data_IF_638711356362
#
_entry.id   IF_638711356362
#
_cell.length_a   1.000
_cell.length_b   1.000
_cell.length_c   1.000
_cell.angle_alpha   90.00
_cell.angle_beta   90.00
_cell.angle_gamma   90.00
#
_symmetry.space_group_name_H-M   'P 1'
#
loop_
_entity.id
_entity.type
_entity.pdbx_description
1 polymer ?
#
# COMPACT_ATOMS: atom_id res chain seq x y z
N UNK A 1 7.34 -74.59 -18.50
CA UNK A 1 7.88 -73.03 -19.17
C UNK A 1 6.92 -71.88 -18.50
N UNK A 2 5.98 -72.24 -17.21
CA UNK A 2 5.37 -71.14 -16.65
C UNK A 2 5.67 -70.56 -14.72
N UNK A 3 6.81 -71.47 -14.48
CA UNK A 3 7.45 -70.89 -13.32
C UNK A 3 8.47 -70.01 -13.14
N UNK A 4 9.12 -69.52 -14.58
CA UNK A 4 10.15 -68.41 -14.94
C UNK A 4 9.29 -67.24 -14.80
N UNK A 5 7.93 -66.91 -15.30
CA UNK A 5 8.20 -65.76 -15.47
C UNK A 5 6.97 -64.89 -15.15
N UNK A 6 6.53 -66.12 -13.59
CA UNK A 6 6.15 -65.13 -12.09
C UNK A 6 6.75 -64.70 -11.04
N UNK A 7 8.14 -64.95 -11.41
CA UNK A 7 9.43 -64.50 -10.26
C UNK A 7 9.86 -63.65 -10.71
N UNK A 8 9.52 -63.05 -12.06
CA UNK A 8 9.95 -61.61 -12.41
C UNK A 8 9.06 -60.75 -12.13
N UNK A 9 7.74 -61.20 -12.24
CA UNK A 9 6.47 -60.24 -12.37
C UNK A 9 6.58 -59.53 -10.60
N UNK A 10 6.58 -61.00 -9.94
CA UNK A 10 6.38 -60.64 -8.20
C UNK A 10 8.32 -59.62 -8.12
N UNK A 11 9.34 -59.66 -8.58
CA UNK A 11 10.63 -59.09 -8.43
C UNK A 11 10.70 -57.75 -8.91
N UNK A 12 9.45 -57.49 -10.08
CA UNK A 12 9.66 -56.20 -10.82
C UNK A 12 9.03 -55.37 -9.65
N UNK A 13 7.41 -55.55 -9.28
CA UNK A 13 6.56 -54.76 -8.21
C UNK A 13 7.26 -54.30 -6.77
N UNK A 14 8.59 -55.48 -6.32
CA UNK A 14 9.55 -54.78 -5.06
C UNK A 14 10.49 -53.36 -5.61
N UNK A 15 10.88 -53.89 -7.15
CA UNK A 15 11.87 -53.06 -7.07
C UNK A 15 11.03 -51.14 -7.21
N UNK A 16 9.96 -51.05 -7.67
CA UNK A 16 9.04 -49.83 -7.96
C UNK A 16 8.42 -49.51 -6.51
N UNK A 17 8.24 -50.15 -5.50
CA UNK A 17 7.90 -49.91 -4.28
C UNK A 17 8.94 -49.28 -3.43
N UNK A 18 10.01 -50.39 -3.49
CA UNK A 18 11.63 -49.64 -2.57
C UNK A 18 11.87 -48.06 -3.93
N UNK A 19 11.64 -47.68 -4.83
CA UNK A 19 12.05 -46.39 -5.42
C UNK A 19 10.88 -45.68 -4.95
N UNK A 20 9.96 -45.98 -4.27
CA UNK A 20 8.64 -44.96 -4.73
C UNK A 20 9.32 -44.23 -2.44
N UNK A 21 9.54 -45.50 -1.77
CA UNK A 21 9.89 -45.59 -0.59
C UNK A 21 11.31 -44.57 -0.58
N UNK A 22 12.04 -44.73 -1.26
CA UNK A 22 13.58 -43.83 -1.77
C UNK A 22 13.02 -42.06 -2.17
N UNK A 23 12.13 -42.53 -3.09
CA UNK A 23 11.54 -40.89 -3.54
C UNK A 23 10.89 -40.30 -1.90
N UNK A 24 10.16 -40.68 -1.41
CA UNK A 24 9.26 -40.69 -0.25
C UNK A 24 10.22 -40.32 0.86
N UNK A 25 11.56 -40.76 1.19
CA UNK A 25 12.29 -40.37 2.12
C UNK A 25 13.14 -39.44 1.86
N UNK A 26 13.71 -39.48 0.64
CA UNK A 26 14.29 -38.53 0.25
C UNK A 26 13.61 -36.87 0.08
N UNK A 27 11.94 -37.34 -0.02
CA UNK A 27 11.50 -35.75 0.36
C UNK A 27 11.46 -35.95 1.17
N UNK A 28 11.18 -36.54 1.85
CA UNK A 28 10.77 -36.50 3.94
C UNK A 28 12.50 -35.70 4.23
N UNK A 29 13.39 -36.34 3.60
CA UNK A 29 14.68 -35.91 3.99
C UNK A 29 15.18 -34.42 3.43
N UNK A 30 14.97 -34.37 2.37
CA UNK A 30 14.77 -32.74 1.56
C UNK A 30 13.87 -31.45 2.72
N UNK A 31 12.90 -32.44 3.37
CA UNK A 31 11.75 -31.49 4.20
C UNK A 31 11.97 -31.21 5.41
N UNK A 32 13.62 -32.06 5.96
CA UNK A 32 13.47 -31.91 7.52
C UNK A 32 15.19 -31.08 7.32
N UNK A 33 15.85 -31.41 6.29
CA UNK A 33 16.73 -30.09 5.66
C UNK A 33 16.76 -28.59 5.43
N UNK A 34 15.05 -28.61 5.01
CA UNK A 34 14.71 -27.61 4.38
C UNK A 34 13.93 -27.33 6.11
N UNK A 35 13.47 -27.49 7.20
CA UNK A 35 12.97 -27.45 8.22
C UNK A 35 14.09 -26.94 8.96
N UNK A 36 15.35 -27.68 9.12
CA UNK A 36 16.70 -27.11 9.89
C UNK A 36 17.58 -26.28 8.92
N UNK A 37 17.28 -25.53 7.61
CA UNK A 37 17.76 -24.33 7.31
C UNK A 37 17.01 -23.01 7.19
N UNK A 38 15.53 -23.92 7.60
CA UNK A 38 14.62 -22.57 8.43
C UNK A 38 14.68 -21.98 9.96
N UNK A 39 15.63 -22.71 10.19
CA UNK A 39 16.33 -22.46 11.80
C UNK A 39 17.42 -21.97 11.44
N UNK A 40 17.59 -20.99 10.56
CA UNK A 40 18.98 -19.39 10.75
C UNK A 40 18.71 -19.21 12.00
N UNK A 41 19.70 -18.77 12.82
CA UNK A 41 19.79 -18.39 14.31
C UNK A 41 19.65 -16.88 14.10
N UNK A 42 18.83 -16.62 13.23
CA UNK A 42 18.59 -15.04 12.95
C UNK A 42 17.52 -14.36 14.37
N UNK A 43 17.81 -13.39 14.81
CA UNK A 43 16.99 -12.85 15.82
C UNK A 43 15.52 -12.39 15.41
N UNK A 44 14.64 -13.42 16.06
CA UNK A 44 13.30 -13.45 15.67
C UNK A 44 12.37 -11.99 15.85
N UNK A 45 11.91 -11.88 14.70
CA UNK A 45 11.05 -10.56 15.25
C UNK A 45 10.14 -9.70 16.08
N UNK A 46 10.05 -9.03 16.76
CA UNK A 46 8.88 -9.02 17.76
C UNK A 46 7.57 -8.14 16.87
N UNK A 47 6.61 -8.53 17.23
CA UNK A 47 4.78 -7.44 16.86
C UNK A 47 5.45 -6.33 16.51
N UNK A 48 6.19 -5.32 16.35
CA UNK A 48 6.27 -4.34 16.62
C UNK A 48 7.18 -3.69 15.35
N UNK A 49 7.92 -4.51 14.89
CA UNK A 49 9.02 -4.28 13.57
C UNK A 49 8.55 -5.27 13.00
N UNK A 50 8.03 -6.34 13.30
CA UNK A 50 7.55 -7.59 12.45
C UNK A 50 6.20 -7.59 11.56
N UNK A 51 5.24 -6.66 12.16
CA UNK A 51 4.12 -6.55 11.80
C UNK A 51 3.46 -5.17 12.26
N UNK A 52 3.62 -4.63 12.96
CA UNK A 52 3.28 -3.13 12.89
C UNK A 52 3.71 -2.48 11.99
N UNK A 53 4.53 -2.36 12.05
CA UNK A 53 5.36 -1.62 10.71
C UNK A 53 5.26 -1.87 9.44
N UNK A 54 5.25 -2.57 9.29
CA UNK A 54 4.65 -3.33 7.98
C UNK A 54 4.00 -3.28 7.50
N UNK A 55 2.73 -3.32 8.04
CA UNK A 55 1.57 -2.93 7.77
C UNK A 55 0.69 -1.55 7.67
N UNK A 56 1.39 -0.82 8.78
CA UNK A 56 1.63 0.73 8.31
C UNK A 56 2.22 1.08 7.26
N UNK A 57 3.29 1.03 6.69
CA UNK A 57 3.98 0.87 5.61
C UNK A 57 2.64 0.49 4.39
N UNK A 58 2.12 -0.72 4.22
CA UNK A 58 1.20 -1.22 3.39
C UNK A 58 0.42 -0.46 3.05
N UNK A 59 0.15 0.40 4.59
CA UNK A 59 -1.46 0.95 4.01
C UNK A 59 -1.35 2.24 4.11
N UNK A 60 -0.47 3.00 4.34
CA UNK A 60 0.13 4.37 3.94
C UNK A 60 0.92 4.68 2.59
N UNK A 61 -0.13 4.33 1.94
CA UNK A 61 0.51 4.54 0.11
C UNK A 61 0.70 6.01 -0.69
N UNK A 62 0.22 5.49 -1.85
CA UNK A 62 0.37 7.12 -2.67
C UNK A 62 -0.84 7.91 -2.41
N UNK A 63 -1.87 6.86 -1.95
CA UNK A 63 -2.95 7.91 -1.86
C UNK A 63 -3.29 8.85 -0.75
N UNK A 64 -2.65 8.60 0.31
CA UNK A 64 -2.18 9.54 1.05
C UNK A 64 -1.86 11.01 1.31
N UNK A 65 -0.76 10.52 0.20
CA UNK A 65 -0.77 12.29 -0.10
C UNK A 65 -1.05 12.65 -1.31
N UNK A 66 -0.85 12.26 -2.52
CA UNK A 66 -1.86 12.61 -3.62
C UNK A 66 -2.84 12.42 -3.87
N UNK A 67 -4.07 11.76 -3.09
CA UNK A 67 -5.43 11.62 -3.81
C UNK A 67 -5.92 11.68 -2.46
N UNK A 68 -5.78 11.73 -1.40
CA UNK A 68 -6.40 12.50 0.20
C UNK A 68 -7.42 13.92 -0.55
N UNK A 69 -6.35 14.47 -0.97
CA UNK A 69 -7.24 16.24 -0.89
C UNK A 69 -8.00 16.45 -1.93
N UNK A 70 -7.79 15.63 -3.38
CA UNK A 70 -9.05 15.41 -3.93
C UNK A 70 -10.29 14.88 -4.01
N UNK A 71 -10.18 13.39 -3.40
CA UNK A 71 -11.37 12.88 -2.33
C UNK A 71 -12.45 13.51 -1.76
N UNK A 72 -11.55 14.37 -0.97
CA UNK A 72 -12.40 15.53 0.52
C UNK A 72 -13.02 16.24 -1.09
N UNK A 73 -11.85 16.95 -1.99
CA UNK A 73 -12.72 18.00 -2.70
C UNK A 73 -14.16 17.77 -3.23
N UNK A 74 -14.02 16.57 -3.99
CA UNK A 74 -15.48 15.38 -4.23
C UNK A 74 -16.54 15.01 -3.51
N UNK A 75 -16.13 14.53 -3.10
CA UNK A 75 -17.03 14.09 -1.57
C UNK A 75 -17.30 15.09 -0.85
N UNK A 76 -16.01 16.05 -0.47
CA UNK A 76 -16.18 16.45 0.90
C UNK A 76 -16.44 15.74 2.67
N UNK A 77 -16.36 16.47 3.53
CA UNK A 77 -16.12 16.18 4.59
C UNK A 77 -16.95 14.78 4.97
N UNK A 78 -17.99 15.15 5.05
CA UNK A 78 -18.99 14.13 5.51
C UNK A 78 -19.22 12.79 4.66
N UNK A 79 -19.25 12.92 3.30
CA UNK A 79 -18.80 11.32 2.48
C UNK A 79 -18.15 10.80 2.87
N UNK A 80 -16.57 11.40 2.71
CA UNK A 80 -15.36 10.85 2.63
C UNK A 80 -15.02 10.28 4.08
N UNK A 81 -16.18 10.68 5.33
CA UNK A 81 -15.57 10.12 6.74
C UNK A 81 -16.79 8.85 6.59
N UNK A 82 -17.74 8.65 5.90
CA UNK A 82 -18.81 7.86 5.97
C UNK A 82 -17.85 6.28 4.58
N UNK A 83 -17.25 7.17 3.89
CA UNK A 83 -16.21 6.16 2.96
C UNK A 83 -15.20 5.28 4.02
N UNK A 84 -14.30 6.02 4.59
CA UNK A 84 -13.40 5.88 5.54
C UNK A 84 -14.27 4.86 6.46
N UNK A 85 -15.17 4.84 6.91
CA UNK A 85 -16.26 3.79 7.85
C UNK A 85 -16.57 3.22 7.08
N UNK A 86 -17.07 3.10 6.13
CA UNK A 86 -17.28 1.36 5.04
C UNK A 86 -16.08 0.74 4.78
N UNK A 87 -15.26 0.96 4.45
CA UNK A 87 -13.80 0.47 4.28
C UNK A 87 -13.46 -0.01 5.93
N UNK A 88 -13.89 0.47 7.04
CA UNK A 88 -13.11 0.17 8.11
C UNK A 88 -13.96 -1.06 8.47
N UNK A 89 -15.35 -0.76 8.21
CA UNK A 89 -16.28 -2.53 8.61
C UNK A 89 -15.38 -3.35 7.87
N UNK A 90 -15.26 -3.26 6.22
CA UNK A 90 -14.95 -4.62 5.61
C UNK A 90 -13.58 -4.52 6.19
N UNK A 91 -12.36 -3.93 6.49
CA UNK A 91 -11.32 -4.21 6.86
C UNK A 91 -11.14 -5.00 8.01
N UNK A 92 -12.40 -4.62 9.27
CA UNK A 92 -12.16 -5.23 10.50
C UNK A 92 -12.42 -6.23 10.43
N UNK A 93 -13.77 -6.88 9.99
CA UNK A 93 -14.40 -8.38 9.27
C UNK A 93 -12.85 -9.12 8.69
N UNK A 94 -12.24 -8.34 8.10
CA UNK A 94 -10.92 -9.34 7.30
C UNK A 94 -9.95 -9.53 8.02
N UNK A 95 -9.51 -8.75 9.44
CA UNK A 95 -8.30 -8.49 10.47
C UNK A 95 -8.82 -9.55 11.15
N UNK A 96 -10.11 -9.36 11.65
CA UNK A 96 -10.85 -10.48 12.63
C UNK A 96 -10.83 -11.74 12.00
N UNK A 97 -11.17 -12.61 10.88
CA UNK A 97 -10.90 -13.33 10.36
C UNK A 97 -9.54 -14.10 10.09
N UNK A 98 -8.93 -12.86 9.14
CA UNK A 98 -7.16 -13.47 9.72
C UNK A 98 -6.35 -13.53 11.16
N UNK A 99 -6.87 -13.13 11.68
CA UNK A 99 -6.52 -12.93 13.57
C UNK A 99 -7.14 -14.60 14.20
N UNK A 100 -8.26 -15.25 13.69
CA UNK A 100 -9.10 -15.95 13.58
C UNK A 100 -8.23 -17.25 13.41
N UNK A 101 -7.64 -17.23 11.81
CA UNK A 101 -6.74 -18.09 11.26
C UNK A 101 -5.09 -18.01 11.70
N UNK A 102 -4.90 -16.88 12.21
CA UNK A 102 -3.32 -17.09 12.84
C UNK A 102 -3.32 -17.52 13.94
N UNK A 103 -4.52 -17.73 14.73
CA UNK A 103 -4.22 -18.29 16.32
C UNK A 103 -4.92 -19.91 16.15
N UNK A 104 -5.10 -20.33 15.00
CA UNK A 104 -5.47 -21.70 14.55
C UNK A 104 -4.25 -22.91 14.52
N UNK A 105 -4.18 -23.10 15.22
CA UNK A 105 -3.08 -24.65 14.97
C UNK A 105 -1.45 -24.23 15.35
N UNK A 106 -0.60 -24.99 14.86
CA UNK A 106 0.74 -24.43 15.05
C UNK A 106 1.29 -23.92 13.49
N UNK A 107 1.45 -22.57 13.92
CA UNK A 107 1.86 -21.82 12.74
C UNK A 107 3.69 -21.94 12.81
N UNK A 108 3.70 -22.43 11.53
CA UNK A 108 5.16 -22.52 11.00
C UNK A 108 5.64 -21.64 9.65
N UNK A 109 6.92 -21.23 9.91
CA UNK A 109 7.24 -20.13 9.39
C UNK A 109 6.86 -20.62 7.56
N UNK A 110 6.06 -19.75 7.06
CA UNK A 110 5.83 -19.95 5.97
C UNK A 110 4.81 -19.05 5.09
N UNK A 111 4.60 -17.27 5.68
CA UNK A 111 3.96 -16.49 5.18
C UNK A 111 2.50 -16.83 5.28
N UNK A 112 1.86 -15.62 5.18
CA UNK A 112 0.03 -15.69 4.61
C UNK A 112 -0.24 -17.23 4.15
N UNK A 113 0.45 -17.53 2.98
CA UNK A 113 -0.16 -18.49 2.41
C UNK A 113 -0.32 -20.01 3.74
N UNK A 114 1.14 -20.04 3.76
CA UNK A 114 1.13 -21.53 4.66
C UNK A 114 0.23 -21.14 5.78
N UNK A 115 -0.37 -19.93 6.60
CA UNK A 115 -1.19 -19.81 7.41
C UNK A 115 -2.53 -19.95 7.18
N UNK A 116 -3.25 -20.17 5.68
CA UNK A 116 -4.39 -19.96 5.03
C UNK A 116 -4.15 -21.56 4.67
N UNK A 117 -3.54 -22.46 3.56
CA UNK A 117 -3.57 -23.15 3.57
C UNK A 117 -3.77 -24.65 3.97
N UNK A 118 -2.79 -24.04 5.75
CA UNK A 118 -2.98 -25.31 6.51
C UNK A 118 -4.41 -24.90 7.51
N UNK A 119 -4.83 -23.71 7.66
CA UNK A 119 -6.26 -23.55 8.24
C UNK A 119 -7.28 -24.23 7.56
N UNK A 120 -7.48 -23.60 5.99
CA UNK A 120 -8.57 -24.01 5.67
C UNK A 120 -8.59 -24.89 4.57
N UNK A 121 -7.57 -25.20 3.70
CA UNK A 121 -6.84 -26.42 2.79
C UNK A 121 -6.27 -25.78 1.58
N UNK A 122 -5.71 -26.98 1.36
CA UNK A 122 -4.55 -26.15 -0.56
C UNK A 122 -4.89 -25.36 -1.26
N UNK A 123 -6.59 -26.17 -1.53
CA UNK A 123 -7.39 -25.87 -2.55
C UNK A 123 -7.89 -23.84 -2.98
N UNK A 124 -8.41 -23.90 -0.98
CA UNK A 124 -8.50 -22.49 -0.95
C UNK A 124 -7.45 -21.16 -0.71
N UNK A 125 -6.36 -22.00 -0.58
CA UNK A 125 -5.16 -21.38 -0.20
C UNK A 125 -4.44 -21.11 -1.04
N UNK A 126 -4.67 -21.96 -1.94
CA UNK A 126 -3.90 -21.54 -3.63
C UNK A 126 -4.36 -20.80 -4.36
N UNK A 127 -5.75 -21.11 -4.38
CA UNK A 127 -7.01 -19.54 -5.22
C UNK A 127 -6.62 -18.22 -4.53
N UNK A 128 -6.40 -18.48 -3.30
CA UNK A 128 -6.68 -16.52 -2.39
C UNK A 128 -4.93 -16.28 -2.65
N UNK A 129 -3.58 -17.28 -3.10
CA UNK A 129 -2.43 -16.81 -2.74
C UNK A 129 -2.56 -16.10 -4.42
N UNK A 130 -2.94 -17.00 -5.35
CA UNK A 130 -2.93 -16.35 -6.87
C UNK A 130 -3.11 -15.07 -7.04
N UNK A 131 -4.64 -14.41 -6.21
CA UNK A 131 -5.47 -13.49 -6.22
C UNK A 131 -4.85 -12.52 -5.51
N UNK A 132 -3.76 -12.82 -4.10
CA UNK A 132 -3.31 -12.44 -3.57
C UNK A 132 -1.60 -11.96 -4.45
N UNK A 133 -1.18 -12.82 -4.62
CA UNK A 133 -0.25 -12.62 -5.85
C UNK A 133 -0.26 -11.00 -6.84
N UNK A 134 -1.00 -11.56 -7.41
CA UNK A 134 -1.70 -10.27 -8.92
C UNK A 134 -2.36 -9.02 -8.14
N UNK A 135 -2.84 -8.67 -6.84
CA UNK A 135 -3.16 -8.18 -5.93
C UNK A 135 -2.38 -6.95 -5.96
N UNK A 136 -0.95 -7.96 -5.23
CA UNK A 136 0.34 -6.94 -4.62
C UNK A 136 1.10 -6.35 -5.96
N UNK A 137 1.31 -7.12 -6.85
CA UNK A 137 1.65 -6.96 -8.20
C UNK A 137 1.30 -5.63 -8.38
N UNK A 138 -0.24 -5.69 -8.78
CA UNK A 138 -0.95 -4.03 -9.52
C UNK A 138 -1.03 -2.98 -8.00
N UNK A 139 -0.72 -3.24 -6.80
CA UNK A 139 -0.15 -2.25 -6.09
C UNK A 139 0.74 -1.52 -6.17
N UNK A 140 2.14 -2.64 -6.64
CA UNK A 140 3.40 -2.42 -6.71
C UNK A 140 3.26 -1.19 -7.83
N UNK A 141 2.61 -1.42 -9.35
CA UNK A 141 2.70 -0.85 -10.24
C UNK A 141 1.90 0.36 -10.07
N UNK A 142 0.75 0.35 -8.87
CA UNK A 142 -0.09 1.52 -8.82
C UNK A 142 0.80 2.78 -8.28
N UNK A 143 1.90 2.04 -6.75
CA UNK A 143 2.76 2.80 -6.26
C UNK A 143 3.76 3.59 -7.02
N UNK A 144 4.67 2.58 -7.92
CA UNK A 144 5.34 3.33 -8.76
C UNK A 144 5.38 4.53 -9.36
N UNK A 145 3.78 4.21 -10.12
CA UNK A 145 3.19 5.48 -11.08
C UNK A 145 2.87 6.41 -9.68
N UNK A 146 2.40 6.83 -8.73
CA UNK A 146 2.72 7.83 -7.91
C UNK A 146 3.54 8.17 -7.60
N UNK A 147 5.05 7.36 -6.90
CA UNK A 147 6.41 7.98 -7.24
C UNK A 147 6.65 8.89 -8.17
N UNK A 148 6.67 8.34 -9.66
CA UNK A 148 6.87 9.01 -10.68
C UNK A 148 6.03 10.29 -10.92
N UNK A 149 4.43 10.32 -10.75
CA UNK A 149 3.92 11.59 -10.51
C UNK A 149 4.12 12.68 -9.08
N UNK A 150 4.88 12.33 -8.49
CA UNK A 150 5.37 13.17 -7.11
C UNK A 150 6.87 13.59 -7.70
N UNK A 151 7.50 12.53 -8.04
CA UNK A 151 8.95 13.38 -8.93
C UNK A 151 8.79 13.71 -10.08
N UNK A 152 7.91 14.11 -11.07
CA UNK A 152 7.89 15.31 -11.87
C UNK A 152 7.72 16.34 -11.11
N UNK A 153 6.23 16.18 -10.10
CA UNK A 153 6.09 17.45 -9.72
C UNK A 153 7.15 18.26 -8.98
N UNK A 154 8.19 17.64 -7.94
CA UNK A 154 9.33 17.72 -7.64
C UNK A 154 10.15 18.80 -8.99
N UNK A 155 9.97 18.17 -9.51
CA UNK A 155 11.55 18.10 -10.70
C UNK A 155 10.91 19.68 -11.86
N UNK A 156 9.29 19.81 -11.96
CA UNK A 156 9.07 20.46 -12.28
C UNK A 156 8.58 21.75 -11.52
N UNK A 157 9.04 21.94 -10.17
CA UNK A 157 9.27 23.19 -9.53
C UNK A 157 10.60 23.52 -9.20
N UNK A 158 11.28 22.57 -10.25
CA UNK A 158 12.97 23.31 -9.93
C UNK A 158 12.88 23.97 -11.57
N UNK A 159 12.42 24.08 -12.15
CA UNK A 159 12.03 24.40 -13.74
C UNK A 159 12.79 23.51 -14.37
N UNK A 160 12.46 22.28 -14.03
CA UNK A 160 13.45 21.23 -15.31
C UNK A 160 12.06 20.26 -15.71
N UNK A 161 11.96 21.10 -16.89
CA UNK A 161 10.71 20.08 -17.48
C UNK A 161 10.68 19.32 -18.43
N UNK A 162 11.92 17.87 -18.32
CA UNK A 162 12.26 16.83 -18.81
C UNK A 162 11.11 15.84 -19.23
N UNK A 163 10.33 16.05 -18.15
CA UNK A 163 8.71 15.04 -18.15
C UNK A 163 7.66 15.21 -18.64
N UNK A 164 7.50 16.11 -19.29
CA UNK A 164 6.24 16.55 -19.89
C UNK A 164 5.24 15.67 -20.93
N UNK A 165 6.17 14.90 -21.62
CA UNK A 165 5.64 14.35 -22.40
C UNK A 165 4.95 12.50 -22.00
N UNK A 166 4.24 12.26 -22.80
CA UNK A 166 3.16 10.78 -22.30
C UNK A 166 3.99 9.61 -21.75
N UNK A 167 5.43 9.86 -22.85
CA UNK A 167 6.39 8.86 -23.47
C UNK A 167 7.64 8.93 -22.00
N UNK A 168 7.81 10.20 -21.86
CA UNK A 168 8.69 10.19 -21.00
C UNK A 168 7.97 9.72 -19.78
N UNK A 169 6.87 10.53 -19.34
CA UNK A 169 6.54 9.63 -18.16
C UNK A 169 6.58 8.21 -17.61
N UNK A 170 6.10 7.23 -18.97
CA UNK A 170 6.30 5.95 -18.98
C UNK A 170 7.43 5.32 -18.70
N UNK A 171 8.79 6.00 -19.56
CA UNK A 171 9.62 5.61 -19.83
C UNK A 171 10.59 6.16 -17.91
N UNK A 172 9.94 6.94 -17.77
CA UNK A 172 10.49 6.88 -15.58
C UNK A 172 10.12 5.82 -14.55
N UNK A 173 8.68 5.51 -15.55
CA UNK A 173 7.98 4.36 -14.68
C UNK A 173 8.75 3.12 -14.60
N UNK A 174 9.20 2.62 -15.95
CA UNK A 174 9.72 1.59 -16.31
C UNK A 174 11.13 1.86 -15.74
N UNK A 175 11.76 2.38 -15.55
CA UNK A 175 13.22 3.31 -14.92
C UNK A 175 13.48 2.41 -13.88
N UNK A 176 12.13 3.12 -12.82
CA UNK A 176 12.03 3.16 -11.53
C UNK A 176 11.46 2.01 -11.23
N UNK A 177 10.98 0.96 -12.06
CA UNK A 177 10.57 -0.10 -11.26
C UNK A 177 11.81 -1.18 -11.51
N UNK A 178 12.67 -1.24 -12.57
CA UNK A 178 13.81 -1.68 -12.15
C UNK A 178 15.00 -1.40 -11.53
N UNK A 179 14.95 -0.24 -11.20
CA UNK A 179 15.48 0.36 -9.95
C UNK A 179 15.11 -0.41 -8.70
N UNK A 180 13.62 -0.48 -8.17
CA UNK A 180 13.26 -0.82 -7.00
C UNK A 180 13.51 -2.22 -7.05
N UNK A 181 13.52 -2.86 -8.17
CA UNK A 181 13.72 -4.41 -8.49
C UNK A 181 15.20 -4.61 -8.11
N UNK A 182 15.84 -3.88 -8.79
CA UNK A 182 17.52 -4.17 -8.19
C UNK A 182 17.69 -4.14 -7.06
N UNK A 183 17.16 -2.56 -6.15
CA UNK A 183 17.50 -2.55 -4.76
C UNK A 183 16.87 -3.55 -4.26
N UNK A 184 15.40 -4.49 -4.33
CA UNK A 184 14.80 -5.76 -3.71
C UNK A 184 16.10 -6.84 -3.95
N UNK A 185 16.84 -7.09 -4.72
CA UNK A 185 17.78 -8.36 -5.16
C UNK A 185 18.60 -7.99 -4.20
N UNK A 186 19.69 -7.25 -4.60
CA UNK A 186 20.93 -6.13 -3.56
C UNK A 186 20.04 -6.05 -2.25
N UNK A 187 19.03 -6.14 -1.67
CA UNK A 187 19.08 -5.09 -0.35
C UNK A 187 17.87 -6.42 0.76
N UNK A 188 18.02 -7.15 0.71
CA UNK A 188 17.37 -8.38 1.25
C UNK A 188 17.19 -8.16 2.47
N UNK A 189 18.66 -8.22 3.16
CA UNK A 189 19.15 -8.48 4.70
C UNK A 189 19.00 -6.72 5.41
N UNK A 190 18.87 -5.85 4.95
CA UNK A 190 18.76 -4.39 5.00
C UNK A 190 17.04 -4.09 5.05
N UNK A 191 16.43 -5.07 4.33
CA UNK A 191 14.82 -4.48 4.08
C UNK A 191 13.76 -3.49 5.42
N UNK A 192 14.61 -4.23 6.57
CA UNK A 192 13.58 -4.01 7.96
C UNK A 192 14.52 -2.27 8.16
N UNK A 193 15.72 -2.20 8.49
CA UNK A 193 16.17 -0.63 8.81
C UNK A 193 15.69 -0.22 7.87
N UNK A 194 15.85 -0.15 6.44
CA UNK A 194 14.97 0.60 5.40
C UNK A 194 14.03 0.99 5.46
N UNK A 195 12.76 -0.13 5.72
CA UNK A 195 11.33 0.31 6.46
C UNK A 195 11.32 1.38 7.87
N UNK A 196 12.15 1.07 8.23
CA UNK A 196 12.10 1.74 9.56
C UNK A 196 12.35 3.60 9.62
N UNK A 197 13.51 3.41 8.51
CA UNK A 197 13.49 5.04 8.22
C UNK A 197 12.71 5.46 7.03
N UNK A 198 11.80 4.78 6.42
CA UNK A 198 10.94 5.07 5.49
C UNK A 198 9.41 5.77 6.43
N UNK A 199 9.13 4.25 7.34
CA UNK A 199 7.97 5.07 8.02
C UNK A 199 8.29 6.48 8.77
N UNK A 200 9.78 6.40 9.26
CA UNK A 200 9.74 8.18 10.57
C UNK A 200 9.80 9.09 9.09
N UNK A 201 10.10 9.09 8.04
CA UNK A 201 10.01 10.30 6.97
C UNK A 201 7.96 10.27 6.42
N UNK A 202 7.54 9.26 6.57
CA UNK A 202 6.19 9.55 6.14
C UNK A 202 5.29 10.16 7.55
N UNK A 203 6.01 9.26 8.71
CA UNK A 203 5.06 10.13 10.03
C UNK A 203 5.54 12.03 10.38
N UNK A 204 6.77 12.15 9.72
CA UNK A 204 7.07 13.50 9.99
C UNK A 204 6.84 14.47 9.00
N UNK A 205 5.67 13.56 7.85
CA UNK A 205 5.05 14.38 6.53
C UNK A 205 3.77 14.67 7.24
N UNK A 206 3.30 13.55 8.01
CA UNK A 206 2.04 14.02 8.30
C UNK A 206 1.78 14.63 9.55
N UNK A 207 3.02 14.88 10.09
CA UNK A 207 2.91 15.85 11.57
C UNK A 207 3.16 17.77 10.77
N UNK A 208 4.12 16.97 9.32
CA UNK A 208 4.35 18.92 8.84
C UNK A 208 2.97 18.83 8.45
N UNK A 209 2.09 18.61 7.49
CA UNK A 209 0.59 18.73 7.49
C UNK A 209 -0.12 19.09 8.34
N UNK A 210 -0.53 18.94 9.31
CA UNK A 210 -1.00 19.30 11.05
C UNK A 210 -0.07 20.86 11.25
N UNK A 211 0.86 20.74 11.38
CA UNK A 211 1.64 21.95 11.95
C UNK A 211 1.67 23.13 10.96
N UNK A 212 1.81 22.46 9.82
CA UNK A 212 1.71 23.98 8.68
C UNK A 212 0.04 24.41 8.60
N UNK A 213 -1.32 23.48 9.17
CA UNK A 213 -2.13 23.78 8.99
C UNK A 213 -2.83 24.76 10.44
N UNK A 214 -2.10 24.61 10.95
CA UNK A 214 -2.38 25.10 12.37
C UNK A 214 -1.38 26.79 12.49
N UNK A 215 -0.52 26.76 12.08
CA UNK A 215 0.18 28.34 12.08
C UNK A 215 -0.44 29.10 10.55
N UNK A 216 -0.95 28.55 10.22
CA UNK A 216 -1.79 29.06 8.53
C UNK A 216 -0.71 29.95 7.35
N UNK A 217 -1.61 30.46 6.45
CA UNK A 217 -0.96 30.76 5.14
C UNK A 217 0.14 31.96 5.60
N UNK A 218 0.89 31.48 5.37
CA UNK A 218 2.68 32.19 5.51
C UNK A 218 2.77 33.35 4.84
N UNK A 219 3.06 33.03 3.19
CA UNK A 219 2.93 33.47 1.76
C UNK A 219 1.90 34.00 1.83
N UNK A 220 1.12 34.96 0.70
CA UNK A 220 0.58 35.52 -0.38
C UNK A 220 0.24 34.59 -1.49
N UNK A 221 1.17 34.12 -1.86
CA UNK A 221 1.27 32.66 -2.82
C UNK A 221 0.10 31.50 -2.04
N UNK A 222 0.06 31.36 -1.00
CA UNK A 222 -0.26 30.45 -0.34
C UNK A 222 -1.79 30.35 -0.13
N UNK A 223 -2.41 31.94 0.29
CA UNK A 223 -3.46 32.48 0.39
C UNK A 223 -4.03 32.66 -1.12
N UNK A 224 -3.71 32.66 -2.22
CA UNK A 224 -3.98 32.75 -3.66
C UNK A 224 -4.30 31.40 -4.19
N UNK A 225 -3.73 30.19 -3.68
CA UNK A 225 -4.05 29.40 -3.93
C UNK A 225 -5.23 28.37 -3.15
N UNK A 226 -6.27 29.42 -1.98
CA UNK A 226 -7.11 28.77 -1.65
C UNK A 226 -6.61 28.21 0.18
N UNK A 227 -5.30 28.78 0.70
CA UNK A 227 -5.26 28.16 1.86
C UNK A 227 -5.82 29.24 2.95
N UNK A 228 -6.75 29.10 3.42
CA UNK A 228 -7.56 30.25 4.43
C UNK A 228 -7.12 30.24 6.05
N UNK A 229 -6.49 29.00 6.25
CA UNK A 229 -6.14 28.80 7.67
C UNK A 229 -7.53 28.61 8.45
N UNK A 230 -7.15 27.96 9.33
CA UNK A 230 -8.48 27.53 10.34
C UNK A 230 -9.69 28.09 10.71
N UNK A 231 -11.11 27.97 9.20
CA UNK A 231 -12.06 29.11 8.99
C UNK A 231 -13.15 27.99 9.15
N UNK A 232 -14.19 28.22 10.11
CA UNK A 232 -15.64 27.57 10.50
C UNK A 232 -16.70 27.71 8.64
N UNK A 233 -16.22 29.16 8.31
CA UNK A 233 -16.29 29.36 6.64
C UNK A 233 -16.10 28.38 6.01
N UNK A 234 -14.46 28.00 5.23
CA UNK A 234 -13.99 27.35 4.76
C UNK A 234 -14.79 25.42 5.02
N UNK A 235 -14.89 25.12 6.58
CA UNK A 235 -15.12 24.18 7.04
C UNK A 235 -16.66 23.91 6.63
N UNK A 236 -17.41 24.47 6.66
CA UNK A 236 -18.79 24.30 6.17
C UNK A 236 -19.18 24.45 4.71
N UNK A 237 -18.48 25.27 3.81
CA UNK A 237 -18.64 24.98 2.35
C UNK A 237 -18.00 23.98 2.10
N UNK A 238 -17.10 22.84 2.52
CA UNK A 238 -16.23 21.90 2.68
C UNK A 238 -17.41 20.47 2.72
N UNK A 239 -18.29 20.80 3.65
CA UNK A 239 -19.12 19.70 4.29
C UNK A 239 -19.69 18.67 3.49
N UNK A 240 -20.36 19.38 2.87
CA UNK A 240 -21.37 18.37 1.45
C UNK A 240 -20.53 18.02 0.46
N UNK A 241 -21.23 16.68 0.11
CA UNK A 241 -20.26 16.87 -1.44
C UNK A 241 -20.48 17.82 -2.60
N UNK A 242 -19.42 17.99 -3.54
CA UNK A 242 -20.00 18.19 -4.79
C UNK A 242 -19.17 17.22 -5.75
N UNK A 243 -19.51 16.13 -6.52
CA UNK A 243 -19.20 15.29 -7.20
C UNK A 243 -19.38 15.93 -8.54
N UNK A 244 -17.67 16.36 -9.17
CA UNK A 244 -17.68 17.05 -10.47
C UNK A 244 -17.81 16.01 -11.57
N UNK A 245 -17.96 17.06 -12.44
CA UNK A 245 -17.99 15.77 -14.06
C UNK A 245 -16.85 16.20 -14.48
N UNK A 246 -15.66 15.30 -14.86
CA UNK A 246 -14.34 15.36 -15.59
C UNK A 246 -14.63 15.41 -16.93
N UNK A 247 -14.37 16.68 -17.47
CA UNK A 247 -14.53 17.10 -18.93
C UNK A 247 -13.47 16.03 -20.02
N UNK A 248 -12.08 16.06 -19.38
CA UNK A 248 -11.47 15.08 -19.97
C UNK A 248 -11.80 14.05 -20.33
N UNK A 249 -11.71 12.95 -19.19
CA UNK A 249 -11.99 12.12 -19.40
C UNK A 249 -13.64 11.68 -19.28
N UNK A 250 -14.50 12.71 -19.80
CA UNK A 250 -16.25 12.20 -19.36
C UNK A 250 -16.53 11.25 -18.43
N UNK A 251 -16.06 11.31 -17.65
CA UNK A 251 -16.68 10.64 -16.42
C UNK A 251 -16.74 11.20 -15.52
N UNK A 252 -18.46 11.04 -15.02
CA UNK A 252 -19.24 11.79 -14.09
C UNK A 252 -18.52 11.06 -12.86
N UNK A 253 -18.03 11.13 -11.83
CA UNK A 253 -17.62 11.03 -10.48
C UNK A 253 -19.01 10.65 -9.59
N UNK A 254 -19.45 9.70 -8.76
CA UNK A 254 -19.64 9.18 -7.98
C UNK A 254 -19.52 8.65 -7.20
N UNK A 255 -20.29 8.66 -5.40
CA UNK A 255 -20.47 8.19 -4.33
C UNK A 255 -18.57 6.68 -4.75
N UNK A 256 -19.05 6.13 -5.25
CA UNK A 256 -18.75 4.44 -5.65
C UNK A 256 -17.50 4.83 -6.14
N UNK A 257 -17.46 5.61 -7.09
CA UNK A 257 -16.42 5.89 -7.83
C UNK A 257 -14.91 6.31 -7.25
N UNK A 258 -15.02 7.14 -6.23
CA UNK A 258 -14.29 7.69 -5.23
C UNK A 258 -14.27 6.49 -4.55
N UNK A 259 -15.29 6.01 -3.67
CA UNK A 259 -14.85 4.95 -2.64
C UNK A 259 -13.96 3.75 -3.27
N UNK A 260 -14.10 3.96 -4.83
CA UNK A 260 -13.59 2.74 -5.68
C UNK A 260 -11.48 3.37 -5.52
N UNK A 261 -11.89 4.96 -5.98
CA UNK A 261 -10.38 5.47 -5.92
C UNK A 261 -9.51 5.30 -4.12
N UNK A 262 -10.25 5.35 -3.47
CA UNK A 262 -9.88 5.16 -1.57
C UNK A 262 -9.65 3.91 -1.29
N UNK A 263 -10.55 2.85 -2.01
CA UNK A 263 -10.12 1.59 -1.20
C UNK A 263 -8.89 0.86 -1.17
N UNK A 264 -7.72 1.14 -2.30
CA UNK A 264 -6.60 1.00 -1.93
C UNK A 264 -5.94 1.31 -1.26
N UNK A 265 -6.39 2.79 -0.41
CA UNK A 265 -5.22 3.32 0.17
C UNK A 265 -5.29 2.56 2.05
N UNK A 266 -6.76 1.19 2.21
CA UNK A 266 -7.13 0.97 3.40
C UNK A 266 -6.32 -0.37 3.51
N UNK A 267 -5.76 -1.03 2.00
CA UNK A 267 -5.68 -2.56 2.30
C UNK A 267 -4.41 -2.85 2.59
N UNK A 268 -3.54 -3.77 1.88
CA UNK A 268 -1.90 -4.28 2.88
C UNK A 268 -2.30 -4.61 4.42
N UNK A 269 -3.15 -4.79 4.79
CA UNK A 269 -3.32 -5.32 6.63
C UNK A 269 -2.58 -6.51 6.24
N UNK A 270 -2.64 -6.91 5.26
CA UNK A 270 -1.55 -8.33 5.38
C UNK A 270 -0.03 -8.50 5.21
N UNK A 271 0.31 -7.80 4.85
CA UNK A 271 2.28 -7.53 4.89
C UNK A 271 2.67 -8.01 6.22
N UNK A 272 2.25 -7.48 7.42
CA UNK A 272 1.95 -8.09 8.61
C UNK A 272 2.36 -9.99 8.67
N UNK A 273 1.34 -10.44 8.23
CA UNK A 273 1.28 -11.83 7.60
C UNK A 273 2.24 -12.53 6.64
N UNK A 274 2.43 -11.39 6.02
CA UNK A 274 3.67 -12.32 5.27
C UNK A 274 4.58 -12.88 5.05
N UNK A 275 5.11 -12.15 6.22
CA UNK A 275 6.54 -12.20 7.43
C UNK A 275 6.67 -13.20 8.43
N UNK A 276 5.63 -13.85 8.81
CA UNK A 276 4.88 -14.41 9.73
C UNK A 276 6.19 -15.57 10.57
N UNK A 277 7.03 -16.58 9.53
CA UNK A 277 7.77 -17.40 9.55
C UNK A 277 9.19 -16.67 10.26
N UNK A 278 9.36 -15.23 10.04
CA UNK A 278 10.81 -14.57 10.77
C UNK A 278 9.89 -13.87 12.65
N UNK A 279 8.81 -13.96 12.41
CA UNK A 279 8.64 -14.03 13.77
C UNK A 279 8.79 -14.99 14.97
N UNK A 280 8.54 -14.13 16.29
CA UNK A 280 9.29 -14.89 17.74
C UNK A 280 7.70 -16.09 17.58
N UNK A 281 6.55 -15.17 17.95
CA UNK A 281 5.69 -15.56 18.17
C UNK A 281 4.47 -15.03 17.14
N UNK A 282 3.86 -15.63 16.23
CA UNK A 282 2.58 -15.13 15.18
C UNK A 282 1.43 -15.45 15.48
N UNK A 283 1.49 -15.96 16.18
CA UNK A 283 0.10 -16.31 16.91
C UNK A 283 -0.88 -15.31 17.60
N UNK A 284 0.10 -14.72 18.13
CA UNK A 284 -0.08 -13.32 19.49
C UNK A 284 0.30 -11.61 18.79
N UNK A 285 1.37 -12.27 17.69
CA UNK A 285 1.86 -10.72 17.23
C UNK A 285 1.26 -10.17 15.82
N UNK A 286 0.30 -11.41 15.03
CA UNK A 286 -0.31 -10.98 14.09
C UNK A 286 -1.46 -10.05 14.28
N UNK A 287 -2.52 -10.67 15.24
CA UNK A 287 -3.75 -9.77 16.02
C UNK A 287 -3.58 -8.74 16.45
N UNK A 288 -2.04 -8.59 17.57
CA UNK A 288 -1.91 -7.40 17.93
C UNK A 288 -1.53 -6.37 17.18
N UNK A 289 -0.27 -6.24 16.14
CA UNK A 289 0.17 -5.31 14.73
C UNK A 289 -0.99 -5.21 14.22
N UNK A 290 -1.62 -6.17 13.58
CA UNK A 290 -2.77 -6.13 12.62
C UNK A 290 -3.92 -4.86 13.64
N UNK A 291 -4.27 -5.25 14.02
CA UNK A 291 -5.71 -4.42 14.68
C UNK A 291 -4.94 -2.72 15.27
N UNK A 292 -3.66 -2.56 15.87
CA UNK A 292 -3.26 -1.94 16.30
C UNK A 292 -2.92 -0.95 15.15
N UNK A 293 -2.36 -1.37 14.10
CA UNK A 293 -2.10 -0.53 12.81
C UNK A 293 -3.37 0.11 11.97
N UNK A 294 -4.47 -0.61 12.45
CA UNK A 294 -5.92 -0.08 11.76
C UNK A 294 -6.22 1.08 11.89
N UNK A 295 -6.05 1.20 13.94
CA UNK A 295 -6.70 2.08 14.62
C UNK A 295 -5.84 3.66 14.33
N UNK A 296 -4.68 3.24 14.40
CA UNK A 296 -3.62 4.18 13.68
C UNK A 296 -4.11 4.97 12.17
N UNK A 297 -3.93 3.90 11.23
CA UNK A 297 -4.07 4.57 10.42
C UNK A 297 -5.47 5.59 9.83
N UNK A 298 -6.73 4.59 10.33
CA UNK A 298 -7.64 5.25 10.17
C UNK A 298 -8.05 6.11 11.38
N UNK A 299 -7.26 6.53 12.08
CA UNK A 299 -7.07 8.14 12.41
C UNK A 299 -6.53 9.11 11.91
N UNK A 300 -5.32 8.65 11.45
CA UNK A 300 -4.35 9.57 10.14
C UNK A 300 -5.70 9.84 9.33
N UNK A 301 -6.68 8.97 8.71
CA UNK A 301 -7.10 9.19 7.48
C UNK A 301 -8.24 10.40 8.28
N UNK A 302 -9.22 10.18 8.99
CA UNK A 302 -9.97 10.85 9.46
C UNK A 302 -8.87 12.14 9.99
N UNK A 303 -7.78 12.55 10.28
CA UNK A 303 -7.28 13.96 10.80
C UNK A 303 -6.83 14.68 9.24
N UNK A 304 -6.39 13.72 8.44
CA UNK A 304 -6.12 14.54 7.32
C UNK A 304 -7.01 14.71 6.75
N UNK A 305 -8.31 14.26 6.83
CA UNK A 305 -9.44 14.78 6.05
C UNK A 305 -10.26 16.03 6.69
N UNK A 306 -10.23 15.97 8.05
CA UNK A 306 -10.59 16.90 8.77
C UNK A 306 -10.18 18.24 8.64
N UNK A 307 -8.34 17.95 8.94
CA UNK A 307 -7.90 19.45 9.27
C UNK A 307 -7.81 20.42 7.59
N UNK A 308 -7.51 19.62 6.20
CA UNK A 308 -7.49 20.15 5.28
C UNK A 308 -8.69 20.62 4.65
N UNK A 309 -10.05 19.82 5.28
CA UNK A 309 -11.44 20.09 5.24
C UNK A 309 -11.38 21.39 5.56
N UNK A 310 -10.75 21.84 6.84
CA UNK A 310 -10.99 23.18 7.63
C UNK A 310 -10.34 24.49 7.18
N UNK A 311 -8.88 24.10 6.47
CA UNK A 311 -7.87 24.99 6.22
C UNK A 311 -8.13 25.56 4.75
N UNK A 312 -8.67 24.37 3.82
CA UNK A 312 -8.28 24.80 2.29
C UNK A 312 -9.85 24.67 1.53
N UNK A 313 -10.17 25.42 0.55
CA UNK A 313 -10.97 25.93 -0.70
C UNK A 313 -11.25 24.76 -1.35
N UNK A 314 -12.46 24.67 -1.99
CA UNK A 314 -12.28 23.58 -3.28
C UNK A 314 -11.89 24.04 -4.42
N UNK A 315 -11.83 25.45 -4.58
CA UNK A 315 -11.59 25.70 -5.96
C UNK A 315 -10.57 27.31 -5.38
N UNK A 316 -9.54 27.91 -6.66
CA UNK A 316 -8.92 28.79 -6.65
C UNK A 316 -7.87 28.82 -7.82
N UNK A 317 -7.63 30.46 -7.74
CA UNK A 317 -6.73 30.26 -9.04
C UNK A 317 -5.63 30.89 -9.08
N UNK A 318 -4.96 31.11 -7.54
CA UNK A 318 -3.85 30.40 -7.45
C UNK A 318 -2.87 31.95 -8.41
N UNK A 319 -3.59 32.61 -8.96
CA UNK A 319 -2.60 34.63 -9.51
C UNK A 319 -2.61 34.84 -7.94
N UNK A 320 -1.42 35.54 -7.81
CA UNK A 320 -1.50 36.55 -6.74
C UNK A 320 -1.91 37.83 -7.19
N UNK A 321 -1.73 38.38 -7.99
CA UNK A 321 -1.87 39.47 -8.36
C UNK A 321 -3.64 40.01 -8.60
N UNK A 322 -4.31 38.38 -8.78
CA UNK A 322 -5.85 38.54 -8.38
C UNK A 322 -6.23 38.30 -7.16
N UNK A 323 -5.84 37.90 -6.02
CA UNK A 323 -5.77 37.70 -5.06
C UNK A 323 -5.49 39.15 -4.17
N UNK A 324 -4.80 39.89 -4.44
CA UNK A 324 -4.74 41.59 -4.20
C UNK A 324 -5.77 42.22 -4.70
N UNK A 325 -5.52 42.16 -6.19
CA UNK A 325 -6.22 43.29 -6.40
C UNK A 325 -8.05 43.42 -6.25
N UNK A 326 -8.36 42.37 -5.93
CA UNK A 326 -9.82 41.57 -5.63
C UNK A 326 -10.09 42.03 -3.90
N UNK A 327 -9.25 41.92 -2.93
CA UNK A 327 -9.60 41.57 -1.97
C UNK A 327 -10.46 40.42 -1.53
N UNK A 328 -9.74 39.37 -2.10
CA UNK A 328 -10.15 37.51 -1.46
C UNK A 328 -11.32 37.13 -2.06
N UNK A 329 -12.11 38.42 -2.99
CA UNK A 329 -13.65 37.77 -3.61
C UNK A 329 -13.12 36.78 -4.99
N UNK A 330 -11.75 36.36 -5.40
CA UNK A 330 -11.00 35.81 -6.35
C UNK A 330 -11.69 34.06 -6.18
N UNK A 331 -12.10 33.53 -5.13
CA UNK A 331 -11.70 32.22 -4.54
C UNK A 331 -13.31 31.32 -5.38
N UNK A 332 -14.22 31.86 -6.01
CA UNK A 332 -15.21 31.07 -6.61
C UNK A 332 -15.16 30.80 -8.31
N UNK A 333 -14.97 29.61 -8.97
CA UNK A 333 -14.31 29.57 -10.13
C UNK A 333 -15.25 29.25 -10.97
N UNK A 334 -16.75 28.99 -10.89
CA UNK A 334 -17.86 28.82 -11.39
C UNK A 334 -18.27 29.22 -12.66
N UNK A 335 -17.22 30.32 -13.21
CA UNK A 335 -17.31 30.82 -14.63
C UNK A 335 -15.76 30.18 -15.16
N UNK A 336 -15.18 30.09 -14.78
CA UNK A 336 -13.24 29.68 -15.15
C UNK A 336 -12.74 28.54 -14.88
N UNK A 337 -11.83 28.38 -15.58
CA UNK A 337 -11.30 27.12 -15.07
C UNK A 337 -9.73 27.38 -14.04
N UNK A 338 -10.01 26.72 -13.06
CA UNK A 338 -9.05 26.77 -12.19
C UNK A 338 -8.20 25.88 -12.03
N UNK A 339 -6.99 26.12 -11.40
CA UNK A 339 -5.77 25.40 -12.00
C UNK A 339 -5.22 25.12 -9.79
N UNK A 340 -5.93 25.54 -8.81
CA UNK A 340 -5.79 25.58 -7.71
C UNK A 340 -6.82 25.25 -6.77
N UNK A 341 -6.80 24.39 -5.39
CA UNK A 341 -7.83 24.43 -4.13
C UNK A 341 -7.63 22.75 -4.58
N UNK A 342 -8.77 22.16 -3.44
CA UNK A 342 -9.08 20.73 -3.26
C UNK A 342 -9.04 19.49 -4.52
N UNK A 343 -9.74 20.36 -5.48
CA UNK A 343 -10.24 19.66 -6.55
C UNK A 343 -9.23 19.64 -7.82
N UNK A 344 -8.40 20.48 -8.12
CA UNK A 344 -7.42 20.68 -9.16
C UNK A 344 -5.88 20.42 -8.60
N UNK A 345 -5.22 20.42 -7.68
CA UNK A 345 -4.19 21.06 -6.72
C UNK A 345 -3.70 19.52 -6.36
N UNK A 346 -2.79 18.61 -6.96
CA UNK A 346 -2.51 17.64 -6.91
C UNK A 346 -1.12 17.47 -5.83
N UNK A 347 -0.83 18.89 -5.22
CA UNK A 347 0.33 19.25 -4.68
C UNK A 347 -0.39 20.13 -3.52
N UNK A 348 -1.55 19.84 -3.27
CA UNK A 348 -2.04 20.73 -1.60
C UNK A 348 -1.56 20.51 -0.50
N UNK A 349 -0.76 19.24 -0.29
CA UNK A 349 -0.40 18.86 0.81
C UNK A 349 1.07 20.13 0.65
N UNK A 350 1.36 20.13 0.15
CA UNK A 350 2.82 20.98 0.04
C UNK A 350 2.95 22.33 0.60
N UNK A 351 0.98 22.47 -0.44
CA UNK A 351 1.03 24.13 0.01
C UNK A 351 0.81 24.29 1.41
N UNK A 352 0.02 23.51 2.13
CA UNK A 352 -0.54 23.30 3.53
C UNK A 352 0.53 23.27 4.73
N UNK A 353 1.72 22.34 4.28
CA UNK A 353 2.52 21.83 4.93
C UNK A 353 3.53 23.25 5.54
N UNK A 354 4.31 22.54 6.39
CA UNK A 354 5.23 23.99 6.52
C UNK A 354 6.47 23.80 5.98
N UNK A 355 7.31 22.71 5.81
CA UNK A 355 8.07 22.84 4.76
C UNK A 355 7.51 21.52 3.58
N UNK A 356 7.67 22.33 2.19
CA UNK A 356 7.01 21.25 1.00
C UNK A 356 8.02 20.39 0.66
N UNK A 357 9.12 20.24 1.33
CA UNK A 357 10.31 19.32 0.61
C UNK A 357 9.89 17.97 1.26
N UNK A 358 9.65 18.28 2.68
CA UNK A 358 9.37 17.12 3.86
C UNK A 358 8.10 16.65 3.24
N UNK A 359 7.18 17.00 2.66
CA UNK A 359 6.22 16.40 2.12
C UNK A 359 6.38 15.08 0.76
N UNK A 360 7.56 15.86 -0.03
CA UNK A 360 8.16 15.27 -1.27
C UNK A 360 8.84 13.49 -0.20
N UNK A 361 9.93 13.68 0.61
CA UNK A 361 10.11 12.69 1.07
C UNK A 361 9.07 11.29 1.95
N UNK A 362 7.89 12.51 2.33
CA UNK A 362 7.20 11.20 3.02
C UNK A 362 6.18 10.72 1.69
N UNK A 363 5.85 11.66 0.77
CA UNK A 363 5.56 10.48 -0.63
C UNK A 363 6.09 9.49 -1.06
N UNK A 364 7.96 9.88 -1.34
CA UNK A 364 8.45 8.80 -1.66
C UNK A 364 8.87 7.56 -1.04
N UNK A 365 9.00 8.07 0.49
CA UNK A 365 8.62 7.09 1.55
C UNK A 365 7.21 6.39 1.92
N UNK A 366 6.19 6.93 1.76
CA UNK A 366 4.80 6.22 1.20
C UNK A 366 4.92 4.77 -0.19
N UNK A 367 5.10 5.90 -1.31
CA UNK A 367 5.44 5.18 -2.41
C UNK A 367 6.44 3.99 -2.49
N UNK A 368 7.39 4.43 -2.00
CA UNK A 368 8.76 3.20 -2.62
C UNK A 368 8.86 2.01 -0.95
N UNK A 369 7.97 2.38 0.06
CA UNK A 369 8.06 0.89 0.98
C UNK A 369 6.84 0.26 0.82
N UNK A 370 6.11 0.65 0.14
CA UNK A 370 4.47 -0.22 -0.70
C UNK A 370 4.93 -0.80 -1.07
N UNK A 371 6.01 -0.29 -3.02
CA UNK A 371 5.99 -0.88 -3.56
C UNK A 371 7.36 -1.68 -3.01
N UNK A 372 8.32 -1.65 -2.45
CA UNK A 372 8.98 -2.79 -1.87
C UNK A 372 8.44 -3.90 -1.14
N UNK A 373 7.65 -3.81 -0.60
CA UNK A 373 6.77 -4.90 0.39
C UNK A 373 5.97 -5.69 -0.98
N UNK A 374 5.48 -4.79 -1.93
CA UNK A 374 5.07 -5.78 -2.91
C UNK A 374 5.95 -6.42 -3.62
N UNK A 375 6.87 -5.94 -4.26
CA UNK A 375 7.82 -7.07 -4.51
C UNK A 375 8.87 -7.44 -4.15
N UNK A 376 8.82 -8.00 -2.97
CA UNK A 376 9.26 -8.66 -1.94
C UNK A 376 8.49 -10.21 -1.74
N UNK A 377 7.25 -9.64 -1.58
CA UNK A 377 6.47 -10.42 -0.95
C UNK A 377 5.46 -11.42 -2.08
N UNK A 378 5.71 -11.07 -3.50
CA UNK A 378 4.90 -11.79 -4.72
C UNK A 378 5.86 -12.95 -4.66
N UNK A 379 6.97 -13.03 -4.93
CA UNK A 379 8.32 -14.03 -5.58
C UNK A 379 8.15 -14.87 -4.15
N UNK A 380 8.27 -14.68 -3.02
CA UNK A 380 8.02 -15.51 -1.81
C UNK A 380 6.32 -16.25 -1.56
N UNK A 381 5.98 -15.53 -2.01
CA UNK A 381 4.38 -16.03 -2.03
C UNK A 381 3.86 -17.50 -3.06
N UNK A 382 4.36 -17.02 -4.59
CA UNK A 382 4.38 -17.80 -5.46
C UNK A 382 5.66 -19.21 -5.52
N UNK A 383 7.02 -18.79 -5.21
CA UNK A 383 7.07 -19.87 -4.81
C UNK A 383 6.86 -21.11 -3.25
N UNK A 384 6.22 -20.34 -2.78
CA UNK A 384 5.77 -21.40 -1.25
C UNK A 384 4.70 -22.11 -1.88
N UNK A 385 3.94 -21.32 -2.67
CA UNK A 385 2.50 -22.23 -3.30
C UNK A 385 3.47 -23.18 -4.62
N UNK A 386 4.42 -23.01 -5.20
CA UNK A 386 4.96 -23.68 -6.32
C UNK A 386 6.09 -25.05 -5.45
N UNK A 387 6.25 -25.21 -3.86
CA UNK A 387 6.34 -25.87 -3.27
C UNK A 387 5.81 -26.86 -2.79
N UNK A 388 4.85 -26.31 -2.26
CA UNK A 388 2.78 -27.35 -1.96
C UNK A 388 2.03 -27.97 -3.10
N UNK A 389 3.15 -27.72 -4.04
CA UNK A 389 2.35 -28.71 -5.64
C UNK A 389 0.81 -28.39 -6.27
N UNK A 390 0.36 -27.31 -5.46
CA UNK A 390 -1.14 -27.00 -5.65
C UNK A 390 -1.00 -26.64 -7.25
N UNK A 391 -0.33 -26.06 -8.18
CA UNK A 391 -0.60 -26.39 -9.45
C UNK A 391 0.62 -26.48 -10.05
N UNK A 392 0.25 -27.32 -11.35
CA UNK A 392 1.18 -27.97 -11.81
C UNK A 392 2.67 -27.02 -12.77
N UNK A 393 2.02 -25.89 -12.84
CA UNK A 393 2.90 -24.94 -14.02
C UNK A 393 3.88 -24.21 -12.63
N UNK A 394 3.67 -24.11 -11.67
CA UNK A 394 4.25 -23.11 -10.30
C UNK A 394 5.24 -24.26 -9.99
N UNK A 395 5.42 -25.19 -10.28
CA UNK A 395 6.48 -26.24 -9.12
C UNK A 395 8.17 -26.00 -10.01
N UNK A 396 7.75 -24.76 -11.37
CA UNK A 396 8.95 -24.69 -11.97
C UNK A 396 10.22 -23.11 -11.54
N UNK A 397 8.66 -22.52 -10.41
CA UNK A 397 9.13 -21.43 -9.81
C UNK A 397 9.89 -21.59 -8.36
#
# INVERSE_FOLDING_TARGET
MNGHKENKLKSNNHLWVDQFLQIQSFNELIHDEEIKAEESPGIKLGWIKGVLVPCLLSIWGVMLFIRMPWILGQAGILNSIVIIFISLIIILITTLSLSAISTNGKIKGGGLYFIISRSIGPEFGGSIGILLAFANIISAAMNTIGFCSSLKLMLNSYNINILDGNFEFRALGVVSIITMSILCCIGMDREAEVQNALLIAIIIGIFNVIIGSCIGPTSISAKASGFTGFSMDTFRKNWYSDYRFDIENNIHHSFFTIFAIFFPSVTGIQAGANISGDLKDPSTSIPKGTLLSIVITITSYVILILVPGAVQLREASGIVDEYILNNGTYLNCSSRNCSKGLLYDQNLFQTIALSPTCIYFGCFGATLSTALTALVSVPKLLQRMGQDDVYPLLKYL
#
